data_IF_326673976186
#
_entry.id   IF_326673976186
#
_cell.length_a   1.000
_cell.length_b   1.000
_cell.length_c   1.000
_cell.angle_alpha   90.00
_cell.angle_beta   90.00
_cell.angle_gamma   90.00
#
_symmetry.space_group_name_H-M   'P 1'
#
loop_
_entity.id
_entity.type
_entity.pdbx_description
1 polymer ?
#
# COMPACT_ATOMS: atom_id res chain seq x y z
N UNK A 1 -7.02 18.42 6.57
CA UNK A 1 -6.38 16.93 7.37
C UNK A 1 -6.62 18.10 9.04
N UNK A 2 -7.43 18.18 9.80
CA UNK A 2 -7.62 18.72 11.34
C UNK A 2 -6.77 18.40 12.29
N UNK A 3 -5.71 17.30 12.10
CA UNK A 3 -4.75 17.53 13.06
C UNK A 3 -3.51 18.42 13.05
N UNK A 4 -2.88 18.95 11.53
CA UNK A 4 -1.90 19.99 11.39
C UNK A 4 -2.60 21.05 12.35
N UNK A 5 -3.71 21.38 12.30
CA UNK A 5 -4.25 23.02 13.21
C UNK A 5 -4.06 22.67 14.61
N UNK A 6 -3.63 21.58 14.98
CA UNK A 6 -3.74 21.50 16.69
C UNK A 6 -1.97 21.19 16.73
N UNK A 7 -0.86 21.73 15.88
CA UNK A 7 0.56 21.46 16.24
C UNK A 7 1.29 20.14 16.06
N UNK A 8 0.44 19.43 15.66
CA UNK A 8 1.33 18.01 15.32
C UNK A 8 2.43 18.43 14.00
N UNK A 9 3.60 17.65 14.45
CA UNK A 9 4.46 17.90 13.62
C UNK A 9 4.95 16.93 12.36
N UNK A 10 5.45 16.93 11.49
CA UNK A 10 5.88 15.57 10.55
C UNK A 10 6.34 15.09 10.79
N UNK A 11 6.43 14.81 12.12
CA UNK A 11 7.58 13.59 13.25
C UNK A 11 6.45 12.65 14.02
N UNK A 12 5.34 13.56 13.95
CA UNK A 12 4.12 12.73 14.81
C UNK A 12 3.23 12.11 14.20
N UNK A 13 2.64 12.62 13.05
CA UNK A 13 2.00 11.98 11.95
C UNK A 13 2.48 10.92 10.84
N UNK A 14 1.99 9.78 11.21
CA UNK A 14 2.20 8.92 10.09
C UNK A 14 1.19 8.31 9.17
N UNK A 15 1.01 8.29 7.95
CA UNK A 15 -0.15 7.69 7.07
C UNK A 15 0.29 6.32 6.54
N UNK A 16 -0.43 5.69 6.51
CA UNK A 16 -0.45 4.34 6.24
C UNK A 16 -1.14 4.50 4.95
N UNK A 17 -0.32 4.54 4.04
CA UNK A 17 -0.94 4.03 2.14
C UNK A 17 -0.96 2.57 2.24
N UNK A 18 -2.12 1.71 1.89
CA UNK A 18 -2.04 0.45 1.63
C UNK A 18 -1.67 0.26 -0.39
N UNK A 19 -0.97 -0.67 -0.72
CA UNK A 19 -1.34 -0.91 -2.36
C UNK A 19 -0.90 -2.49 -2.20
N UNK A 20 -1.16 -2.73 -3.93
CA UNK A 20 -1.02 -4.21 -3.94
C UNK A 20 -2.48 -5.36 -4.17
N UNK A 21 -3.55 -4.38 -4.46
CA UNK A 21 -4.72 -4.89 -4.19
C UNK A 21 -5.02 -5.28 -5.83
N UNK A 22 -5.23 -6.37 -5.95
CA UNK A 22 -5.69 -6.95 -7.56
C UNK A 22 -6.50 -5.93 -8.05
N UNK A 23 -6.40 -5.64 -9.14
CA UNK A 23 -6.83 -4.27 -9.92
C UNK A 23 -7.08 -2.53 -9.63
N UNK A 24 -6.06 -2.72 -8.66
CA UNK A 24 -5.60 -1.02 -8.06
C UNK A 24 -5.00 -0.75 -9.29
N UNK A 25 -5.30 0.23 -10.02
CA UNK A 25 -4.06 1.41 -10.60
C UNK A 25 -2.73 1.18 -9.87
N UNK A 26 -1.35 1.61 -10.17
CA UNK A 26 -0.85 2.15 -9.49
C UNK A 26 -0.66 3.46 -9.83
N UNK A 27 -1.17 4.06 -11.12
CA UNK A 27 -1.37 5.57 -10.75
C UNK A 27 -1.96 6.40 -9.56
N UNK A 28 -2.84 5.03 -9.09
CA UNK A 28 -3.80 6.03 -7.53
C UNK A 28 -2.95 6.04 -6.21
N UNK A 29 -1.79 5.04 -6.05
CA UNK A 29 -0.64 4.41 -5.24
C UNK A 29 0.09 5.79 -5.93
N UNK A 30 0.63 6.43 -6.73
CA UNK A 30 1.21 7.23 -7.07
C UNK A 30 0.82 8.64 -6.28
N UNK A 31 -0.67 8.90 -7.05
CA UNK A 31 -1.54 10.30 -6.61
C UNK A 31 -1.70 9.82 -5.26
N UNK A 32 -1.68 8.87 -4.13
CA UNK A 32 -2.06 8.80 -2.85
C UNK A 32 -0.32 9.71 -2.26
N UNK A 33 0.23 8.89 -2.42
CA UNK A 33 1.53 9.33 -2.11
C UNK A 33 2.11 10.84 -2.23
N UNK A 34 1.70 11.48 -3.91
CA UNK A 34 1.64 12.85 -3.77
C UNK A 34 1.09 13.57 -3.15
N UNK A 35 -0.06 13.16 -2.62
CA UNK A 35 -1.44 13.77 -1.90
C UNK A 35 -0.40 14.08 -0.34
N UNK A 36 -0.07 12.56 -0.19
CA UNK A 36 0.72 12.62 1.64
C UNK A 36 1.63 13.79 1.35
N UNK A 37 2.71 13.45 0.34
CA UNK A 37 3.63 14.27 0.39
C UNK A 37 3.34 15.67 0.78
N UNK A 38 2.33 16.19 -0.01
CA UNK A 38 1.98 17.77 -0.35
C UNK A 38 1.21 17.97 1.12
N UNK A 39 0.98 16.86 2.18
CA UNK A 39 0.76 17.47 3.38
C UNK A 39 1.94 16.78 3.81
N UNK A 40 2.95 17.33 3.61
CA UNK A 40 4.53 16.54 4.50
C UNK A 40 4.03 15.82 5.98
N UNK A 41 3.76 15.07 5.77
CA UNK A 41 3.66 14.02 6.80
C UNK A 41 4.29 12.68 6.56
N UNK A 42 4.79 11.69 7.25
CA UNK A 42 5.35 10.49 6.90
C UNK A 42 4.94 9.44 6.44
N UNK A 43 5.16 8.86 5.12
CA UNK A 43 4.35 8.20 4.64
C UNK A 43 4.67 6.63 5.10
N UNK A 44 3.75 5.64 5.44
CA UNK A 44 3.97 4.45 5.95
C UNK A 44 3.59 3.29 4.11
N UNK A 45 4.35 3.45 3.52
CA UNK A 45 4.08 2.58 2.19
C UNK A 45 3.56 0.85 3.07
N UNK A 46 2.45 0.33 2.52
CA UNK A 46 1.87 -0.69 3.12
C UNK A 46 1.35 -1.68 2.25
N UNK A 47 2.03 -2.91 1.80
CA UNK A 47 1.57 -4.26 1.12
C UNK A 47 0.24 -4.92 1.23
N UNK A 48 -0.32 -5.22 0.19
CA UNK A 48 -1.96 -5.78 0.79
C UNK A 48 -1.86 -7.17 0.96
N UNK A 49 -2.45 -7.32 1.96
CA UNK A 49 -2.10 -9.29 2.54
C UNK A 49 -3.84 -9.51 2.15
N UNK A 50 -3.97 -10.99 1.74
CA UNK A 50 -5.80 -11.37 1.66
C UNK A 50 -5.15 -12.16 3.11
N UNK A 51 -6.46 -11.64 3.89
CA UNK A 51 -6.67 -12.20 5.46
C UNK A 51 -8.15 -13.41 5.33
N UNK A 52 -7.87 -14.74 5.42
CA UNK A 52 -9.39 -15.71 5.38
C UNK A 52 -9.97 -15.18 6.14
N UNK A 53 -11.29 -15.34 5.54
CA UNK A 53 -12.71 -14.69 6.57
C UNK A 53 -12.87 -13.26 6.51
N UNK A 54 -12.07 -12.40 5.72
CA UNK A 54 -12.45 -10.96 5.60
C UNK A 54 -13.33 -11.07 4.51
N UNK A 55 -13.87 -10.21 4.23
CA UNK A 55 -15.03 -9.24 2.84
C UNK A 55 -13.79 -9.79 1.81
N UNK A 56 -12.65 -8.97 1.92
CA UNK A 56 -12.16 -8.80 0.64
C UNK A 56 -11.44 -10.01 0.33
N UNK A 57 -11.43 -10.81 1.23
CA UNK A 57 -10.97 -12.62 0.87
C UNK A 57 -12.19 -13.26 -0.08
N UNK A 58 -13.49 -13.02 0.49
CA UNK A 58 -14.49 -13.92 -0.09
C UNK A 58 -14.32 -12.95 -1.61
N UNK A 59 -14.65 -11.98 -1.60
CA UNK A 59 -14.27 -11.13 -3.12
C UNK A 59 -13.37 -11.85 -4.21
N UNK A 60 -11.97 -11.74 -3.44
CA UNK A 60 -10.64 -12.45 -4.15
C UNK A 60 -11.62 -13.63 -4.68
N UNK A 61 -12.23 -14.72 -4.28
CA UNK A 61 -12.78 -15.78 -4.38
C UNK A 61 -13.61 -15.89 -5.70
N UNK A 62 -14.47 -15.34 -5.24
CA UNK A 62 -15.59 -15.08 -5.86
C UNK A 62 -15.10 -14.45 -7.27
N UNK A 63 -14.11 -13.30 -7.39
CA UNK A 63 -13.94 -12.98 -9.03
C UNK A 63 -12.57 -13.79 -9.26
N UNK A 64 -12.49 -15.30 -8.78
CA UNK A 64 -11.33 -16.17 -9.54
C UNK A 64 -9.76 -16.08 -9.50
N UNK A 65 -9.54 -14.93 -8.41
CA UNK A 65 -8.16 -14.45 -8.22
C UNK A 65 -7.43 -15.58 -7.49
N UNK A 66 -7.98 -16.08 -6.52
CA UNK A 66 -7.86 -17.36 -5.66
C UNK A 66 -9.00 -18.31 -5.55
N UNK A 67 -8.53 -19.23 -4.62
CA UNK A 67 -9.00 -20.60 -4.32
C UNK A 67 -9.10 -20.42 -2.48
N UNK A 68 -10.20 -20.88 -1.55
CA UNK A 68 -10.42 -21.20 -1.09
C UNK A 68 -9.12 -22.10 0.17
N UNK A 69 -8.47 -22.89 -0.86
CA UNK A 69 -7.53 -24.18 -0.37
C UNK A 69 -5.83 -23.36 -0.76
N UNK A 70 -5.48 -22.33 -1.56
CA UNK A 70 -4.30 -21.36 -1.64
C UNK A 70 -3.70 -21.67 -0.70
N UNK A 71 -2.41 -22.08 -1.23
CA UNK A 71 -1.47 -22.03 -0.39
C UNK A 71 -1.17 -20.80 0.73
N UNK A 72 -0.94 -21.49 1.94
CA UNK A 72 -0.77 -20.13 3.16
C UNK A 72 0.30 -19.14 2.37
N UNK A 73 1.28 -19.56 2.32
CA UNK A 73 2.64 -18.98 2.06
C UNK A 73 2.13 -18.04 0.67
N UNK A 74 1.08 -18.31 -0.08
CA UNK A 74 0.88 -17.32 -1.14
C UNK A 74 0.23 -16.04 -0.59
N UNK A 75 -0.05 -16.35 0.41
CA UNK A 75 -1.00 -14.79 1.30
C UNK A 75 -0.33 -14.04 2.04
N UNK A 76 0.87 -14.17 1.82
CA UNK A 76 1.98 -13.37 2.76
C UNK A 76 2.14 -12.33 1.37
N UNK A 77 2.22 -10.57 2.17
CA UNK A 77 1.96 -9.95 1.37
C UNK A 77 2.61 -9.35 0.54
N UNK A 78 3.97 -9.22 1.01
CA UNK A 78 4.91 -9.57 -0.58
C UNK A 78 4.48 -10.31 -1.70
N UNK A 79 4.82 -11.59 -1.29
CA UNK A 79 4.62 -12.82 -2.44
C UNK A 79 3.13 -12.40 -3.36
N UNK A 80 1.88 -12.53 -2.54
CA UNK A 80 0.64 -11.64 -2.76
C UNK A 80 0.57 -10.44 -3.91
N UNK A 81 1.38 -9.48 -3.58
CA UNK A 81 1.43 -8.04 -4.09
C UNK A 81 2.50 -8.82 -5.51
N UNK A 82 3.33 -9.10 -4.76
CA UNK A 82 3.78 -9.73 -6.57
C UNK A 82 3.12 -10.22 -7.80
N UNK A 83 2.36 -10.86 -7.17
CA UNK A 83 2.05 -12.31 -8.10
C UNK A 83 0.44 -11.49 -8.54
N UNK A 84 -0.25 -10.82 -7.86
CA UNK A 84 -1.46 -10.57 -8.26
C UNK A 84 -1.89 -9.30 -7.67
N UNK A 85 -1.57 -8.57 -7.76
CA UNK A 85 -1.53 -6.96 -8.43
C UNK A 85 -1.80 -6.63 -9.52
N UNK A 86 -0.62 -7.15 -10.55
CA UNK A 86 -0.25 -6.80 -11.97
C UNK A 86 0.24 -5.74 -12.22
N UNK A 87 1.53 -5.14 -10.91
CA UNK A 87 2.38 -4.03 -10.86
C UNK A 87 3.94 -4.78 -11.77
N UNK A 88 4.38 -4.24 -12.36
CA UNK A 88 5.71 -4.71 -12.88
C UNK A 88 6.85 -4.42 -11.38
N UNK A 89 7.35 -5.40 -11.49
CA UNK A 89 8.52 -5.53 -10.21
C UNK A 89 9.49 -4.15 -9.98
N UNK A 90 9.70 -3.57 -11.16
CA UNK A 90 10.16 -2.07 -11.31
C UNK A 90 9.92 -1.06 -11.16
N UNK A 91 8.51 -1.05 -11.24
CA UNK A 91 7.33 0.09 -10.36
C UNK A 91 7.00 -0.25 -9.10
N UNK A 92 7.17 -1.49 -8.40
CA UNK A 92 7.01 -1.63 -6.88
C UNK A 92 8.45 -1.14 -5.94
N UNK A 93 9.44 -1.76 -6.82
CA UNK A 93 11.02 -0.70 -5.99
C UNK A 93 11.10 0.60 -6.28
N UNK A 94 10.28 1.18 -7.55
CA UNK A 94 10.39 2.73 -7.98
C UNK A 94 9.68 3.80 -6.26
N UNK A 95 8.34 3.20 -6.37
CA UNK A 95 7.28 4.00 -5.06
C UNK A 95 8.34 3.16 -3.95
N UNK A 96 8.81 2.42 -3.87
CA UNK A 96 9.65 2.14 -2.56
C UNK A 96 10.35 3.42 -1.93
N UNK A 97 11.44 3.58 -3.24
CA UNK A 97 12.62 4.26 -2.96
C UNK A 97 12.26 5.48 -3.03
N UNK A 98 11.37 5.73 -3.97
CA UNK A 98 10.52 7.51 -3.91
C UNK A 98 10.04 7.73 -2.27
N UNK A 99 9.22 6.71 -1.88
CA UNK A 99 8.73 7.12 -0.58
C UNK A 99 9.66 6.79 0.35
N UNK A 100 11.10 6.32 0.51
CA UNK A 100 12.03 6.13 1.13
C UNK A 100 13.09 7.47 1.06
N UNK A 101 13.01 8.26 0.15
CA UNK A 101 14.19 9.47 0.21
C UNK A 101 12.69 10.18 0.45
N UNK A 102 11.95 10.30 0.47
CA UNK A 102 10.81 11.18 0.89
C UNK A 102 11.00 11.75 2.19
N UNK A 103 11.03 10.34 3.05
CA UNK A 103 10.66 9.79 4.26
C UNK A 103 12.31 10.41 5.22
N UNK A 104 13.09 10.38 4.49
CA UNK A 104 14.74 10.30 4.80
C UNK A 104 15.24 11.90 4.97
N UNK A 105 14.33 13.03 4.25
CA UNK A 105 14.34 14.45 4.19
C UNK A 105 13.83 14.73 5.28
N UNK A 106 14.53 15.56 6.04
CA UNK A 106 14.61 16.17 7.71
C UNK A 106 14.29 17.52 7.33
N UNK A 107 12.43 17.72 7.68
CA UNK A 107 11.97 18.80 7.32
C UNK A 107 11.48 18.69 9.01
#
# INVERSE_FOLDING_TARGET
>A
MHLKKYGFTKKQIGVYLMYGLPGQNLSEVEDGINFIKSLGVKINLTEFSPIPGTQCWNELIENGIIYENIDPLLTNNTVFTYLFSGYKPEDIEKIKLDVKEYNSLSN
#
